data_IF_631907979643
#
_entry.id   IF_631907979643
#
_cell.length_a   1.000
_cell.length_b   1.000
_cell.length_c   1.000
_cell.angle_alpha   90.00
_cell.angle_beta   90.00
_cell.angle_gamma   90.00
#
_symmetry.space_group_name_H-M   'P 1'
#
loop_
_entity.id
_entity.type
_entity.pdbx_description
1 polymer ?
#
# COMPACT_ATOMS: atom_id res chain seq x y z
N UNK A 1 -8.68 26.06 -13.80
CA UNK A 1 -8.09 26.24 -12.35
C UNK A 1 -6.34 26.04 -12.74
N UNK A 2 -5.46 26.96 -12.05
CA UNK A 2 -3.85 26.83 -12.31
C UNK A 2 -3.46 26.79 -10.84
N UNK A 3 -2.51 25.99 -10.90
CA UNK A 3 -2.13 25.51 -9.74
C UNK A 3 -0.83 26.54 -9.50
N UNK A 4 -0.07 27.35 -8.45
CA UNK A 4 0.72 27.99 -8.08
C UNK A 4 2.18 27.01 -8.54
N UNK A 5 3.04 27.69 -8.36
CA UNK A 5 4.49 26.51 -8.75
C UNK A 5 4.99 26.20 -7.29
N UNK A 6 4.93 26.79 -6.30
CA UNK A 6 5.39 26.22 -4.85
C UNK A 6 4.46 24.99 -4.72
N UNK A 7 2.94 25.09 -5.05
CA UNK A 7 2.32 23.78 -4.61
C UNK A 7 2.43 23.05 -5.75
N UNK A 8 2.39 23.13 -7.45
CA UNK A 8 3.10 22.12 -7.93
C UNK A 8 4.58 21.36 -7.56
N UNK A 9 5.49 22.29 -7.43
CA UNK A 9 7.09 21.42 -6.42
C UNK A 9 6.85 20.58 -5.54
N UNK A 10 5.94 20.76 -4.62
CA UNK A 10 6.22 20.21 -3.41
C UNK A 10 5.20 19.18 -3.85
N UNK A 11 3.85 18.90 -4.50
CA UNK A 11 3.38 17.81 -5.04
C UNK A 11 4.30 17.30 -5.78
N UNK A 12 4.66 17.65 -6.51
CA UNK A 12 5.98 16.83 -7.23
C UNK A 12 7.35 15.95 -6.35
N UNK A 13 7.30 16.18 -5.35
CA UNK A 13 8.32 16.23 -4.07
C UNK A 13 7.31 14.97 -3.37
N UNK A 14 6.42 15.35 -2.79
CA UNK A 14 5.44 13.86 -2.31
C UNK A 14 5.10 12.99 -2.67
N UNK A 15 5.08 13.14 -3.84
CA UNK A 15 5.22 11.96 -4.73
C UNK A 15 6.16 11.42 -5.25
N UNK A 16 7.44 11.57 -5.23
CA UNK A 16 8.50 11.01 -5.29
C UNK A 16 8.70 9.90 -4.98
N UNK A 17 9.66 8.74 -4.84
CA UNK A 17 10.10 7.85 -4.80
C UNK A 17 9.88 7.56 -3.10
N UNK A 18 10.52 8.70 -2.61
CA UNK A 18 10.56 8.77 -1.38
C UNK A 18 10.31 9.81 -0.42
N UNK A 19 9.51 10.39 -1.25
CA UNK A 19 8.36 11.15 -0.81
C UNK A 19 7.45 10.49 0.19
N UNK A 20 6.92 11.51 0.79
CA UNK A 20 5.75 11.35 1.78
C UNK A 20 4.52 10.25 1.08
N UNK A 21 4.32 10.79 -0.38
CA UNK A 21 3.01 9.78 -0.94
C UNK A 21 3.70 8.66 -1.75
N UNK A 22 5.21 8.66 -1.69
CA UNK A 22 5.90 7.78 -2.83
C UNK A 22 5.34 6.49 -1.99
N UNK A 23 5.60 5.23 -3.24
CA UNK A 23 5.11 4.02 -3.18
C UNK A 23 5.95 3.32 -2.00
N UNK A 24 7.07 3.63 -1.43
CA UNK A 24 8.21 2.80 -0.89
C UNK A 24 7.64 3.74 0.54
N UNK A 25 7.35 4.46 0.82
CA UNK A 25 6.90 5.11 2.38
C UNK A 25 5.34 4.76 2.29
N UNK A 26 4.33 4.83 1.66
CA UNK A 26 3.17 4.58 1.74
C UNK A 26 3.11 3.44 1.65
N UNK A 27 3.42 1.96 1.01
CA UNK A 27 3.74 0.27 1.28
C UNK A 27 4.17 -0.03 2.59
N UNK A 28 5.04 0.94 3.00
CA UNK A 28 5.91 0.18 4.55
C UNK A 28 4.40 1.23 5.49
N UNK A 29 3.85 2.13 5.78
CA UNK A 29 2.96 2.79 6.73
C UNK A 29 1.80 1.39 6.84
N UNK A 30 1.23 0.88 5.57
CA UNK A 30 0.51 0.00 5.41
C UNK A 30 0.54 -1.53 6.08
N UNK A 31 1.72 -1.74 5.72
CA UNK A 31 2.63 -3.03 6.24
C UNK A 31 2.59 -2.71 7.89
N UNK A 32 3.10 -1.45 8.61
CA UNK A 32 3.20 -1.30 9.76
C UNK A 32 2.34 -1.22 10.30
N UNK A 33 1.18 -0.69 9.59
CA UNK A 33 -0.16 -0.76 10.39
C UNK A 33 -0.78 -2.75 10.30
N UNK A 34 -0.55 -2.89 9.26
CA UNK A 34 -1.17 -4.24 9.72
C UNK A 34 -0.64 -4.93 10.49
N UNK A 35 0.84 -4.97 10.56
CA UNK A 35 1.51 -6.05 11.57
C UNK A 35 1.42 -5.24 13.01
N UNK A 36 1.38 -4.01 13.24
CA UNK A 36 0.93 -3.49 14.47
C UNK A 36 -0.79 -4.07 15.03
N UNK A 37 -1.59 -4.19 14.27
CA UNK A 37 -2.81 -5.06 14.18
C UNK A 37 -2.87 -6.58 14.30
N UNK A 38 -2.25 -7.36 13.55
CA UNK A 38 -2.25 -8.45 13.73
C UNK A 38 -1.32 -9.15 14.85
N UNK A 39 -0.51 -8.60 15.27
CA UNK A 39 0.58 -8.94 16.48
C UNK A 39 1.79 -9.94 15.70
N UNK A 40 2.16 -9.59 14.38
CA UNK A 40 3.02 -10.68 13.63
C UNK A 40 2.25 -12.24 13.77
N UNK A 41 0.78 -12.24 13.44
CA UNK A 41 -0.07 -13.62 13.77
C UNK A 41 -0.28 -13.82 12.29
N UNK A 42 0.02 -14.98 11.61
CA UNK A 42 0.46 -15.63 10.31
C UNK A 42 -1.27 -15.75 9.18
N UNK A 43 -2.06 -16.06 10.43
CA UNK A 43 -3.60 -15.84 9.77
C UNK A 43 -4.10 -14.67 9.80
N UNK A 44 -3.60 -14.01 11.00
CA UNK A 44 -4.15 -12.28 10.90
C UNK A 44 -3.98 -11.93 9.67
N UNK A 45 -2.39 -11.82 9.46
CA UNK A 45 -1.78 -11.42 8.15
C UNK A 45 -2.67 -11.41 6.75
N UNK A 46 -3.12 -12.49 6.81
CA UNK A 46 -3.48 -12.88 5.44
C UNK A 46 -4.81 -12.42 5.80
N UNK A 47 -5.83 -12.18 6.97
CA UNK A 47 -6.96 -11.70 6.89
C UNK A 47 -6.90 -10.06 6.54
N UNK A 48 -5.96 -9.72 6.77
CA UNK A 48 -5.42 -7.85 6.59
C UNK A 48 -5.46 -7.74 4.99
N UNK A 49 -4.38 -9.07 4.34
CA UNK A 49 -3.93 -8.59 3.14
C UNK A 49 -5.43 -8.96 2.13
N UNK A 50 -6.27 -10.18 3.07
CA UNK A 50 -7.50 -9.65 2.23
C UNK A 50 -8.38 -8.40 2.26
N UNK A 51 -8.44 -8.26 3.27
CA UNK A 51 -9.10 -6.80 3.52
C UNK A 51 -8.90 -5.52 2.89
N UNK A 52 -7.26 -5.42 2.93
CA UNK A 52 -6.47 -4.51 1.94
C UNK A 52 -7.10 -4.87 0.76
N UNK A 53 -7.09 -6.11 0.07
CA UNK A 53 -7.31 -5.99 -1.48
C UNK A 53 -8.67 -5.81 -1.28
N UNK A 54 -9.70 -5.87 -0.42
CA UNK A 54 -11.36 -5.20 -0.90
C UNK A 54 -11.02 -3.84 -0.74
N UNK A 55 -10.56 -3.32 0.38
CA UNK A 55 -10.31 -1.81 0.15
C UNK A 55 -9.51 -1.21 -1.09
N UNK A 56 -8.68 -1.89 -1.68
CA UNK A 56 -8.21 -1.34 -2.88
C UNK A 56 -9.68 -1.16 -4.13
N UNK A 57 -9.95 -2.75 -4.18
CA UNK A 57 -11.17 -2.55 -5.36
C UNK A 57 -12.64 -1.44 -4.59
N UNK A 58 -12.79 -1.05 -3.64
CA UNK A 58 -13.57 -0.27 -3.14
C UNK A 58 -13.19 0.63 -3.61
N UNK A 59 -12.21 1.54 -3.57
CA UNK A 59 -11.23 2.77 -3.93
C UNK A 59 -11.26 2.87 -4.95
N UNK A 60 -10.93 1.48 -6.36
CA UNK A 60 -11.15 2.13 -7.83
C UNK A 60 -12.74 2.20 -8.28
N UNK A 61 -13.57 1.65 -7.74
CA UNK A 61 -14.98 1.74 -7.61
C UNK A 61 -15.48 3.23 -7.40
N UNK A 62 -14.81 3.59 -6.27
CA UNK A 62 -14.55 5.08 -5.94
C UNK A 62 -14.57 6.12 -6.77
N UNK A 63 -13.16 5.93 -7.66
CA UNK A 63 -12.63 6.52 -8.07
C UNK A 63 -13.08 6.40 -10.00
N UNK A 64 -14.30 5.66 -9.62
CA UNK A 64 -14.91 4.91 -11.09
C UNK A 64 -13.62 4.88 -12.18
N UNK A 65 -13.00 4.13 -11.69
CA UNK A 65 -12.10 3.16 -12.66
C UNK A 65 -10.60 2.65 -11.95
N UNK A 66 -9.22 2.40 -12.82
CA UNK A 66 -8.38 2.20 -12.38
C UNK A 66 -7.90 2.97 -11.76
N UNK A 67 -7.65 3.04 -10.66
CA UNK A 67 -6.38 4.34 -9.86
C UNK A 67 -5.30 4.31 -10.46
N UNK A 68 -4.77 5.61 -10.28
CA UNK A 68 -3.30 6.10 -10.72
C UNK A 68 -2.19 5.25 -10.72
N UNK A 69 -0.94 5.03 -11.53
CA UNK A 69 -0.11 3.91 -11.47
C UNK A 69 0.53 4.15 -10.35
N UNK A 70 0.74 5.15 -9.60
CA UNK A 70 1.48 5.44 -8.37
C UNK A 70 0.77 4.24 -7.37
N UNK A 71 -0.56 4.39 -7.72
CA UNK A 71 -1.36 3.53 -6.26
C UNK A 71 -1.03 1.90 -6.59
N UNK A 72 -0.82 1.82 -7.87
CA UNK A 72 -0.54 0.26 -8.36
C UNK A 72 0.07 -0.31 -8.11
N UNK A 73 1.37 0.28 -8.43
CA UNK A 73 2.64 0.47 -8.32
C UNK A 73 2.65 0.54 -6.41
N UNK A 74 2.02 0.72 -5.52
CA UNK A 74 1.82 1.18 -4.24
C UNK A 74 0.95 -0.30 -3.64
N UNK A 75 0.20 -0.65 -4.07
CA UNK A 75 -0.61 -2.03 -4.42
C UNK A 75 0.16 -3.12 -4.62
N UNK A 76 0.87 -3.47 -5.71
CA UNK A 76 1.85 -4.86 -5.42
C UNK A 76 3.09 -4.18 -4.58
N UNK A 77 3.38 -3.23 -4.33
CA UNK A 77 4.71 -3.52 -2.87
C UNK A 77 4.41 -3.84 -1.95
N UNK A 78 2.72 -3.73 -1.31
CA UNK A 78 2.15 -3.67 -0.58
C UNK A 78 1.89 -5.13 -0.12
N UNK A 79 1.47 -5.86 -1.11
CA UNK A 79 1.21 -7.06 -1.47
C UNK A 79 2.34 -8.01 -1.37
N UNK A 80 3.35 -7.57 -1.92
CA UNK A 80 4.47 -8.37 -1.63
C UNK A 80 5.42 -7.80 -0.39
N UNK A 81 4.92 -6.99 0.61
CA UNK A 81 4.97 -7.32 1.66
C UNK A 81 4.80 -8.15 2.75
N UNK A 82 3.23 -7.86 2.43
CA UNK A 82 2.62 -9.14 2.76
C UNK A 82 3.12 -10.57 3.02
N UNK A 83 3.44 -11.03 1.64
CA UNK A 83 4.13 -11.80 1.34
C UNK A 83 5.72 -12.34 2.35
N UNK A 84 6.22 -10.85 2.40
CA UNK A 84 7.32 -11.51 3.24
C UNK A 84 6.84 -11.68 5.01
N UNK A 85 5.92 -10.94 5.06
CA UNK A 85 5.55 -10.53 6.89
C UNK A 85 4.83 -12.51 6.91
N UNK A 86 4.22 -12.96 5.70
CA UNK A 86 3.51 -14.24 5.87
C UNK A 86 4.71 -15.09 6.14
N UNK A 87 5.58 -15.08 5.38
CA UNK A 87 7.02 -16.08 5.49
C UNK A 87 7.39 -15.98 6.80
N UNK A 88 7.71 -14.76 6.92
CA UNK A 88 8.75 -14.33 8.33
C UNK A 88 7.71 -14.88 9.37
N UNK A 89 6.60 -14.89 9.44
CA UNK A 89 5.60 -15.66 10.26
C UNK A 89 5.67 -16.86 10.33
N UNK A 90 6.27 -17.69 9.23
CA UNK A 90 6.30 -19.22 9.30
C UNK A 90 5.00 -20.25 8.26
N UNK A 91 3.91 -19.29 7.46
CA UNK A 91 3.28 -19.65 6.54
C UNK A 91 4.14 -19.67 5.62
N UNK A 92 3.88 -21.35 5.01
CA UNK A 92 4.22 -21.33 3.79
C UNK A 92 3.07 -20.95 2.80
N UNK A 93 3.42 -19.53 1.63
CA UNK A 93 2.40 -19.39 0.91
C UNK A 93 2.29 -20.24 -0.05
N UNK A 94 2.77 -21.33 -0.41
CA UNK A 94 3.40 -22.40 -1.47
C UNK A 94 2.36 -22.74 -1.98
N UNK A 95 1.04 -22.60 -2.57
CA UNK A 95 -0.28 -23.21 -2.93
C UNK A 95 0.01 -23.02 -4.33
#
# INVERSE_FOLDING_TARGET
FTVDAATKAQAQADIAEDGYWGVSQTSSRILDFATALTGGDPGKIEEMRNAFKKGYEQAEKTWGGKLPEISQKTYDAVMEGFDKLAKEAGLDTSN
#
